data_IF_834694822504
#
_entry.id   IF_834694822504
#
_cell.length_a   1.000
_cell.length_b   1.000
_cell.length_c   1.000
_cell.angle_alpha   90.00
_cell.angle_beta   90.00
_cell.angle_gamma   90.00
#
_symmetry.space_group_name_H-M   'P 1'
#
loop_
_entity.id
_entity.type
_entity.pdbx_description
1 polymer ?
#
# COMPACT_ATOMS: atom_id res chain seq x y z
N UNK A 1 -43.92 0.67 23.92
CA UNK A 1 -44.45 0.49 22.73
C UNK A 1 -44.77 -1.23 21.98
N UNK A 2 -43.54 -1.44 22.05
CA UNK A 2 -43.63 -2.98 21.09
C UNK A 2 -43.98 -3.90 22.66
N UNK A 3 -43.45 -3.83 23.70
CA UNK A 3 -43.69 -4.39 25.36
C UNK A 3 -45.28 -4.59 25.33
N UNK A 4 -45.64 -3.42 25.64
CA UNK A 4 -46.84 -2.94 25.59
C UNK A 4 -48.28 -3.57 24.53
N UNK A 5 -47.29 -3.79 23.36
CA UNK A 5 -48.67 -4.47 22.20
C UNK A 5 -48.38 -5.67 22.65
N UNK A 6 -47.23 -6.32 22.81
CA UNK A 6 -46.98 -8.05 22.97
C UNK A 6 -47.39 -8.43 24.40
N UNK A 7 -47.79 -7.57 25.08
CA UNK A 7 -47.92 -8.14 26.41
C UNK A 7 -46.87 -8.87 27.58
N UNK A 8 -45.70 -8.50 26.84
CA UNK A 8 -44.20 -8.85 27.52
C UNK A 8 -43.84 -7.60 28.59
N UNK A 9 -43.39 -7.64 29.71
CA UNK A 9 -42.50 -6.85 30.22
C UNK A 9 -41.11 -6.07 29.41
N UNK A 10 -40.72 -5.62 29.66
CA UNK A 10 -39.99 -4.78 29.30
C UNK A 10 -38.36 -5.55 29.24
N UNK A 11 -38.09 -5.94 30.32
CA UNK A 11 -37.01 -6.78 30.57
C UNK A 11 -36.68 -7.95 29.95
N UNK A 12 -37.86 -9.00 30.11
CA UNK A 12 -38.46 -10.03 29.64
C UNK A 12 -37.65 -10.10 27.67
N UNK A 13 -38.61 -8.86 27.39
CA UNK A 13 -38.90 -8.54 25.80
C UNK A 13 -37.03 -8.39 25.77
N UNK A 14 -36.25 -7.49 26.16
CA UNK A 14 -35.12 -7.06 26.03
C UNK A 14 -34.41 -8.51 26.07
N UNK A 15 -34.47 -9.45 26.95
CA UNK A 15 -33.58 -10.47 27.09
C UNK A 15 -33.58 -11.82 25.96
N UNK A 16 -35.08 -11.82 25.66
CA UNK A 16 -35.70 -12.42 24.17
C UNK A 16 -34.69 -11.89 23.36
N UNK A 17 -34.82 -10.16 23.07
CA UNK A 17 -34.50 -9.61 21.87
C UNK A 17 -32.80 -9.27 21.02
N UNK A 18 -32.14 -9.74 22.66
CA UNK A 18 -30.93 -8.89 22.10
C UNK A 18 -29.93 -9.93 21.75
N UNK A 19 -30.01 -11.58 22.23
CA UNK A 19 -29.41 -12.68 21.22
C UNK A 19 -29.64 -12.21 19.88
N UNK A 20 -30.99 -12.25 20.01
CA UNK A 20 -31.51 -12.61 18.28
C UNK A 20 -31.12 -11.42 17.39
N UNK A 21 -30.81 -10.21 17.69
CA UNK A 21 -30.35 -9.08 17.16
C UNK A 21 -28.78 -8.71 16.83
N UNK A 22 -28.32 -9.74 18.09
CA UNK A 22 -26.81 -10.13 18.05
C UNK A 22 -26.39 -10.78 16.45
N UNK A 23 -27.42 -11.83 16.82
CA UNK A 23 -27.20 -13.09 15.80
C UNK A 23 -27.66 -12.45 14.47
N UNK A 24 -28.48 -11.70 14.11
CA UNK A 24 -29.09 -11.32 12.88
C UNK A 24 -27.44 -10.10 12.35
N UNK A 25 -26.84 -9.46 13.25
CA UNK A 25 -26.23 -8.65 12.75
C UNK A 25 -24.59 -9.29 12.63
N UNK A 26 -24.44 -10.11 13.18
CA UNK A 26 -23.46 -11.57 13.20
C UNK A 26 -23.46 -11.87 11.81
N UNK A 27 -24.43 -12.21 11.23
CA UNK A 27 -24.50 -13.16 9.85
C UNK A 27 -24.32 -11.79 9.17
N UNK A 28 -24.88 -10.71 9.06
CA UNK A 28 -24.67 -9.74 8.11
C UNK A 28 -23.13 -9.29 8.24
N UNK A 29 -22.58 -8.99 9.35
CA UNK A 29 -21.21 -8.88 8.86
C UNK A 29 -20.09 -9.75 8.67
N UNK A 30 -20.79 -10.80 9.01
CA UNK A 30 -19.86 -12.04 7.78
C UNK A 30 -20.36 -11.88 7.02
N UNK A 31 -21.23 -11.87 6.11
CA UNK A 31 -21.23 -11.94 5.03
C UNK A 31 -20.41 -10.57 4.01
N UNK A 32 -20.88 -9.47 4.91
CA UNK A 32 -19.61 -8.38 4.50
C UNK A 32 -18.32 -8.48 4.46
N UNK A 33 -18.05 -9.18 5.56
CA UNK A 33 -16.68 -10.09 5.61
C UNK A 33 -15.84 -10.70 4.47
N UNK A 34 -17.45 -11.61 4.42
CA UNK A 34 -16.50 -12.38 3.44
C UNK A 34 -16.31 -11.90 1.58
N UNK A 35 -16.85 -10.97 1.15
CA UNK A 35 -17.02 -10.18 0.21
C UNK A 35 -15.51 -9.22 0.09
N UNK A 36 -15.73 -8.35 1.30
CA UNK A 36 -14.55 -7.88 1.42
C UNK A 36 -12.85 -8.39 1.61
N UNK A 37 -12.92 -9.17 2.03
CA UNK A 37 -11.79 -10.25 2.38
C UNK A 37 -11.73 -11.32 0.92
N UNK A 38 -12.21 -11.30 0.30
CA UNK A 38 -12.39 -12.15 -1.57
C UNK A 38 -11.76 -10.84 -2.28
N UNK A 39 -12.71 -10.11 -2.09
CA UNK A 39 -11.81 -8.45 -2.86
C UNK A 39 -10.43 -8.31 -2.70
N UNK A 40 -9.50 -9.13 -1.29
CA UNK A 40 -8.41 -9.10 -1.35
C UNK A 40 -8.05 -7.65 -0.11
N UNK A 41 -8.71 -7.31 0.52
CA UNK A 41 -8.92 -6.25 1.66
C UNK A 41 -7.86 -6.89 2.48
N UNK A 42 -6.68 -6.49 3.21
CA UNK A 42 -6.14 -6.87 4.27
C UNK A 42 -6.48 -6.39 5.69
N UNK A 43 -6.50 -6.58 7.01
CA UNK A 43 -7.35 -5.81 7.92
C UNK A 43 -5.86 -5.17 8.05
N UNK A 44 -5.95 -4.00 8.98
CA UNK A 44 -4.86 -3.10 8.98
C UNK A 44 -5.54 -2.04 10.02
N UNK A 45 -4.65 -1.20 10.65
CA UNK A 45 -4.67 0.17 10.86
C UNK A 45 -5.03 0.97 10.21
N UNK A 46 -5.11 1.20 8.97
CA UNK A 46 -5.24 2.35 8.11
C UNK A 46 -6.13 1.73 6.72
N UNK A 47 -7.55 3.53 6.54
CA UNK A 47 -7.78 3.26 4.91
C UNK A 47 -8.99 1.66 5.10
N UNK A 48 -8.75 1.15 4.33
CA UNK A 48 -10.13 -0.14 3.86
C UNK A 48 -9.38 -1.53 4.74
N UNK A 49 -8.60 -1.47 5.22
CA UNK A 49 -7.93 -2.54 5.96
C UNK A 49 -8.50 -2.21 7.30
N UNK A 50 -8.82 -1.08 7.70
CA UNK A 50 -9.53 -0.31 8.72
C UNK A 50 -10.78 -0.62 9.26
N UNK A 51 -11.57 -0.40 8.13
CA UNK A 51 -12.78 -0.94 8.14
C UNK A 51 -12.64 -2.38 8.24
N UNK A 52 -12.18 -3.32 7.24
CA UNK A 52 -12.17 -4.68 7.57
C UNK A 52 -11.90 -5.18 9.18
N UNK A 53 -10.95 -4.98 9.90
CA UNK A 53 -10.88 -4.49 11.40
C UNK A 53 -11.83 -4.77 12.35
N UNK A 54 -12.68 -3.06 11.96
CA UNK A 54 -13.32 -2.69 12.78
C UNK A 54 -14.44 -3.96 12.70
N UNK A 55 -15.10 -3.94 11.43
CA UNK A 55 -16.12 -5.42 11.56
C UNK A 55 -15.93 -6.51 11.88
N UNK A 56 -14.69 -6.66 11.43
CA UNK A 56 -14.24 -8.41 12.24
C UNK A 56 -14.18 -8.34 13.86
N UNK A 57 -13.67 -6.77 14.41
CA UNK A 57 -13.70 -6.88 16.10
C UNK A 57 -15.59 -6.85 16.61
N UNK A 58 -16.59 -6.06 15.73
CA UNK A 58 -17.65 -6.31 15.65
C UNK A 58 -18.10 -7.31 15.92
N UNK A 59 -17.94 -8.35 14.86
CA UNK A 59 -18.62 -9.44 14.54
C UNK A 59 -18.38 -10.66 16.12
N UNK A 60 -16.93 -10.49 16.19
CA UNK A 60 -16.52 -11.32 17.44
C UNK A 60 -17.10 -10.98 18.74
N UNK A 61 -16.81 -9.45 18.86
CA UNK A 61 -17.93 -8.87 19.95
C UNK A 61 -19.61 -9.58 20.12
N UNK A 62 -20.48 -9.61 19.07
CA UNK A 62 -21.58 -9.70 18.12
C UNK A 62 -21.91 -11.55 18.60
N UNK A 63 -20.79 -12.02 18.33
CA UNK A 63 -20.37 -13.82 18.79
C UNK A 63 -20.65 -13.91 20.15
N UNK A 64 -20.21 -12.78 20.86
CA UNK A 64 -20.25 -13.49 22.71
C UNK A 64 -21.56 -12.93 22.80
N UNK A 65 -22.17 -11.84 22.42
CA UNK A 65 -23.32 -11.53 22.42
C UNK A 65 -24.42 -12.17 22.38
N UNK A 66 -24.19 -13.26 21.61
CA UNK A 66 -25.31 -14.08 20.99
C UNK A 66 -25.26 -15.09 21.84
N UNK A 67 -24.41 -15.39 22.80
CA UNK A 67 -23.83 -16.64 23.30
C UNK A 67 -23.21 -17.79 22.64
N UNK A 68 -22.64 -17.75 21.33
CA UNK A 68 -21.72 -18.46 20.60
C UNK A 68 -20.85 -18.99 20.87
N UNK A 69 -20.19 -20.03 21.22
CA UNK A 69 -19.57 -20.44 21.42
C UNK A 69 -18.20 -20.73 20.08
N UNK A 70 -18.56 -21.30 19.18
CA UNK A 70 -18.01 -21.37 17.92
C UNK A 70 -17.05 -20.47 17.49
N UNK A 71 -15.67 -20.81 16.76
CA UNK A 71 -14.71 -19.86 16.29
C UNK A 71 -15.37 -19.27 15.27
N UNK A 72 -15.23 -18.16 15.17
CA UNK A 72 -14.86 -17.24 13.92
C UNK A 72 -14.93 -17.64 12.57
N UNK A 73 -14.02 -18.30 12.01
CA UNK A 73 -13.72 -19.06 11.08
C UNK A 73 -14.57 -20.04 11.14
N UNK A 74 -15.28 -20.97 11.99
CA UNK A 74 -16.05 -21.71 11.74
C UNK A 74 -17.71 -21.09 11.26
N UNK A 75 -18.23 -20.37 11.94
CA UNK A 75 -19.23 -19.22 11.57
C UNK A 75 -18.89 -18.62 10.03
N UNK A 76 -17.84 -18.49 9.64
CA UNK A 76 -17.27 -18.18 8.26
C UNK A 76 -17.71 -18.99 7.35
N UNK A 77 -17.47 -20.27 7.53
CA UNK A 77 -17.20 -21.63 6.47
C UNK A 77 -18.72 -21.80 6.40
N UNK A 78 -19.77 -21.43 7.55
CA UNK A 78 -21.15 -21.72 7.22
C UNK A 78 -21.92 -20.68 6.47
N UNK A 79 -21.28 -19.73 6.79
CA UNK A 79 -21.53 -18.82 5.81
C UNK A 79 -21.27 -18.57 4.25
N UNK A 80 -20.12 -19.09 4.19
CA UNK A 80 -19.75 -19.14 3.07
C UNK A 80 -19.77 -20.16 1.84
N UNK A 81 -20.53 -21.37 2.43
CA UNK A 81 -21.57 -22.76 2.26
C UNK A 81 -22.70 -22.00 1.79
N UNK A 82 -23.15 -21.40 2.86
CA UNK A 82 -24.54 -20.72 2.77
C UNK A 82 -24.57 -20.18 1.15
N UNK A 83 -23.50 -18.66 1.04
CA UNK A 83 -23.59 -17.91 0.32
C UNK A 83 -23.74 -18.92 -1.34
N UNK A 84 -22.17 -20.00 -1.29
CA UNK A 84 -22.41 -20.72 -2.35
C UNK A 84 -21.78 -20.04 -4.04
N UNK A 85 -21.09 -18.33 -3.63
CA UNK A 85 -20.49 -18.00 -4.69
C UNK A 85 -19.05 -18.30 -5.32
N UNK A 86 -18.69 -18.56 -6.45
CA UNK A 86 -17.11 -19.22 -7.05
C UNK A 86 -16.25 -18.30 -6.19
N UNK A 87 -16.15 -16.75 -6.41
CA UNK A 87 -15.44 -16.12 -5.94
C UNK A 87 -15.17 -15.93 -4.71
N UNK A 88 -16.11 -16.54 -3.80
CA UNK A 88 -15.36 -16.56 -2.49
C UNK A 88 -15.08 -17.83 -1.94
N UNK A 89 -15.53 -18.97 -2.43
CA UNK A 89 -14.83 -20.69 -2.37
C UNK A 89 -12.98 -20.67 -2.94
N UNK A 90 -12.70 -19.54 -4.19
CA UNK A 90 -11.32 -19.32 -4.60
C UNK A 90 -10.67 -18.94 -3.36
N UNK A 91 -11.05 -18.19 -2.63
CA UNK A 91 -10.79 -17.28 -1.38
C UNK A 91 -10.80 -17.86 -0.07
N UNK A 92 -11.43 -19.30 0.06
CA UNK A 92 -11.88 -19.51 0.84
C UNK A 92 -10.99 -19.39 2.01
N UNK A 93 -10.26 -20.20 1.74
CA UNK A 93 -8.73 -20.66 2.75
C UNK A 93 -8.14 -19.02 2.98
N UNK A 94 -7.83 -18.14 2.73
CA UNK A 94 -7.51 -16.97 2.99
C UNK A 94 -8.25 -16.00 3.68
N UNK A 95 -9.59 -16.36 3.23
CA UNK A 95 -10.70 -15.56 4.45
C UNK A 95 -10.88 -16.29 5.70
N UNK A 96 -10.71 -17.56 5.60
CA UNK A 96 -10.17 -18.48 7.06
C UNK A 96 -9.14 -18.08 7.69
N UNK A 97 -8.08 -18.21 7.32
CA UNK A 97 -6.54 -18.06 7.82
C UNK A 97 -6.68 -16.24 8.77
N UNK A 98 -7.18 -15.29 7.75
CA UNK A 98 -7.22 -13.90 8.12
C UNK A 98 -7.98 -13.75 9.69
N UNK A 99 -9.28 -14.43 9.02
CA UNK A 99 -10.39 -14.72 10.90
C UNK A 99 -9.65 -15.00 11.63
N UNK A 100 -8.99 -16.36 11.88
CA UNK A 100 -8.45 -17.04 12.57
C UNK A 100 -7.17 -16.06 13.50
N UNK A 101 -6.22 -15.45 12.73
CA UNK A 101 -5.45 -14.26 13.10
C UNK A 101 -6.40 -13.59 13.78
N UNK A 102 -7.12 -12.37 13.22
CA UNK A 102 -7.63 -11.44 14.09
C UNK A 102 -8.75 -11.87 15.00
N UNK A 103 -8.80 -13.03 15.05
CA UNK A 103 -9.29 -13.31 16.42
C UNK A 103 -8.44 -13.86 17.51
N UNK A 104 -7.03 -14.53 17.07
CA UNK A 104 -6.10 -14.72 18.20
C UNK A 104 -5.88 -13.18 18.69
N UNK A 105 -5.28 -12.20 17.52
CA UNK A 105 -4.73 -11.15 17.82
C UNK A 105 -6.20 -10.14 18.96
N UNK A 106 -7.17 -10.22 18.58
CA UNK A 106 -8.14 -9.56 19.74
C UNK A 106 -8.24 -9.93 20.86
N UNK A 107 -8.16 -11.35 20.98
CA UNK A 107 -8.41 -12.02 22.38
C UNK A 107 -7.06 -11.51 23.17
N UNK A 108 -5.76 -11.20 22.49
CA UNK A 108 -4.86 -10.88 22.99
C UNK A 108 -4.86 -9.23 23.71
N UNK A 109 -5.29 -8.51 22.52
CA UNK A 109 -5.60 -6.91 22.60
C UNK A 109 -6.83 -6.78 23.66
N UNK A 110 -7.59 -7.59 24.03
CA UNK A 110 -8.38 -7.53 25.16
C UNK A 110 -7.88 -7.74 26.39
N UNK A 111 -7.22 -8.32 26.56
CA UNK A 111 -6.34 -8.96 27.59
C UNK A 111 -5.46 -7.85 28.52
N UNK A 112 -4.40 -7.54 27.31
CA UNK A 112 -3.85 -6.23 27.64
C UNK A 112 -4.63 -5.40 27.74
N UNK A 113 -5.01 -4.84 27.17
CA UNK A 113 -6.13 -3.71 26.90
C UNK A 113 -7.07 -3.55 28.22
N UNK A 114 -7.46 -4.14 28.60
CA UNK A 114 -8.43 -4.71 30.31
C UNK A 114 -7.35 -3.64 31.09
N UNK A 115 -6.37 -4.00 31.49
CA UNK A 115 -5.31 -4.11 32.17
C UNK A 115 -4.81 -2.24 32.27
N UNK A 116 -4.95 -1.81 31.03
CA UNK A 116 -5.11 -0.36 30.76
C UNK A 116 -5.68 0.37 30.82
N UNK A 117 -7.15 -0.15 30.45
CA UNK A 117 -8.54 0.93 30.55
C UNK A 117 -8.40 1.01 32.25
N UNK A 118 -8.24 -0.26 32.70
CA UNK A 118 -7.95 -0.21 34.33
C UNK A 118 -7.24 1.03 35.10
N UNK A 119 -5.87 0.78 34.72
CA UNK A 119 -5.19 1.99 35.13
C UNK A 119 -5.38 3.46 34.82
N UNK A 120 -5.72 3.64 33.33
CA UNK A 120 -6.64 4.79 32.84
C UNK A 120 -7.97 5.58 33.75
N UNK A 121 -8.50 4.58 33.98
CA UNK A 121 -9.81 4.76 34.75
C UNK A 121 -9.81 5.44 36.33
N UNK A 122 -8.63 4.77 36.67
CA UNK A 122 -8.35 4.90 38.23
C UNK A 122 -7.46 5.75 38.43
N UNK A 123 -7.18 6.72 37.38
CA UNK A 123 -6.40 7.87 37.09
C UNK A 123 -7.52 9.29 37.56
N UNK A 124 -8.66 8.34 37.02
CA UNK A 124 -9.80 9.54 36.95
C UNK A 124 -10.69 9.99 38.69
N UNK A 125 -10.99 11.37 38.78
CA UNK A 125 -11.72 11.37 40.14
C UNK A 125 -12.91 10.08 39.88
N UNK A 126 -13.50 9.75 41.51
CA UNK A 126 -14.49 8.92 41.52
C UNK A 126 -15.71 10.15 40.97
N UNK A 127 -16.88 9.13 40.16
CA UNK A 127 -17.68 9.88 39.57
C UNK A 127 -17.72 11.22 38.58
N UNK A 128 -16.03 10.99 37.72
CA UNK A 128 -15.93 11.07 36.32
C UNK A 128 -16.70 10.63 35.03
N UNK A 129 -17.01 11.19 34.37
CA UNK A 129 -17.50 10.50 32.68
C UNK A 129 -16.13 10.30 31.98
N UNK A 130 -16.02 9.31 31.38
CA UNK A 130 -14.76 9.25 30.09
C UNK A 130 -15.00 9.70 28.79
N UNK A 131 -14.21 10.85 28.61
CA UNK A 131 -14.13 11.47 27.67
C UNK A 131 -14.28 10.78 26.36
N UNK A 132 -15.55 11.08 25.04
CA UNK A 132 -15.47 10.16 24.29
C UNK A 132 -14.38 10.39 23.32
N UNK A 133 -13.65 11.06 23.45
CA UNK A 133 -12.29 10.78 22.35
C UNK A 133 -11.25 10.31 22.75
N UNK A 134 -11.22 10.10 24.07
CA UNK A 134 -10.42 9.27 24.80
C UNK A 134 -10.94 7.81 24.77
N UNK A 135 -12.32 7.51 24.02
CA UNK A 135 -12.93 6.24 23.93
C UNK A 135 -12.42 6.14 22.43
N UNK A 136 -12.20 6.36 21.84
CA UNK A 136 -11.96 6.65 20.25
C UNK A 136 -10.38 6.41 20.35
N UNK A 137 -9.32 7.01 21.31
CA UNK A 137 -8.33 6.50 21.73
C UNK A 137 -8.10 5.06 21.66
N UNK A 138 -8.58 4.80 22.48
CA UNK A 138 -9.23 3.24 23.34
C UNK A 138 -9.44 2.39 21.71
N UNK A 139 -10.29 2.49 20.75
CA UNK A 139 -10.00 1.91 19.62
C UNK A 139 -9.35 2.03 18.51
N UNK A 140 -9.38 3.19 18.38
CA UNK A 140 -7.98 3.30 17.46
C UNK A 140 -6.46 3.19 17.61
N UNK A 141 -5.88 3.10 19.08
CA UNK A 141 -4.88 3.11 19.42
C UNK A 141 -4.34 1.41 19.85
N UNK A 142 -5.82 0.75 20.61
CA UNK A 142 -5.23 -0.13 21.31
C UNK A 142 -6.69 -1.11 21.19
N UNK A 143 -7.58 -0.86 20.22
CA UNK A 143 -8.31 -2.17 19.44
C UNK A 143 -9.17 -2.83 20.51
N UNK A 144 -9.74 -1.36 21.88
CA UNK A 144 -10.57 -1.71 22.64
C UNK A 144 -12.11 -1.54 22.43
N UNK A 145 -13.00 -2.22 22.24
CA UNK A 145 -14.44 -2.06 22.01
C UNK A 145 -14.79 -1.06 23.00
N UNK A 146 -15.70 -0.11 22.79
CA UNK A 146 -16.20 0.94 23.92
C UNK A 146 -17.09 0.04 24.92
N UNK A 147 -17.33 -1.29 24.92
CA UNK A 147 -18.03 -1.64 25.73
C UNK A 147 -17.37 -2.34 26.49
N UNK A 148 -15.76 -2.66 26.23
CA UNK A 148 -14.90 -3.48 27.16
C UNK A 148 -14.74 -2.14 28.32
N UNK A 149 -14.44 -0.81 27.68
CA UNK A 149 -14.61 -0.08 28.26
C UNK A 149 -15.46 0.45 29.46
N UNK A 150 -16.73 0.21 28.93
CA UNK A 150 -17.91 0.56 29.09
C UNK A 150 -18.13 -0.49 30.85
N UNK A 151 -17.72 -1.59 30.58
CA UNK A 151 -18.05 -3.01 31.58
C UNK A 151 -16.74 -2.51 32.30
N UNK A 152 -15.29 -2.25 32.12
CA UNK A 152 -14.21 -1.67 33.31
C UNK A 152 -15.09 -0.33 33.87
N UNK A 153 -15.36 0.47 33.37
CA UNK A 153 -15.73 1.61 34.01
C UNK A 153 -16.97 1.47 34.74
N UNK A 154 -18.02 0.50 34.95
CA UNK A 154 -18.84 -0.09 35.69
C UNK A 154 -17.85 -0.36 36.98
N UNK A 155 -17.00 -1.57 36.63
CA UNK A 155 -16.24 -2.14 38.10
C UNK A 155 -15.66 -0.81 38.58
N UNK A 156 -15.32 0.24 37.84
CA UNK A 156 -14.77 1.44 38.91
C UNK A 156 -15.36 2.47 39.60
N UNK A 157 -16.61 2.08 38.59
CA UNK A 157 -17.81 3.23 39.25
C UNK A 157 -17.05 4.85 38.38
N UNK A 158 -16.98 4.43 37.15
CA UNK A 158 -16.60 6.07 36.09
C UNK A 158 -17.69 5.26 35.07
N UNK A 159 -18.46 6.61 34.77
CA UNK A 159 -19.57 6.79 33.81
C UNK A 159 -19.11 7.09 32.22
N UNK A 160 -19.27 5.91 31.28
CA UNK A 160 -18.68 5.03 29.77
C UNK A 160 -20.06 5.42 29.15
N UNK A 161 -20.45 6.68 28.64
CA UNK A 161 -21.40 6.76 28.05
C UNK A 161 -20.83 6.37 26.63
N UNK A 162 -21.29 5.34 25.77
CA UNK A 162 -21.03 4.76 24.40
C UNK A 162 -22.57 5.48 23.16
N UNK A 163 -22.12 6.23 22.34
CA UNK A 163 -23.24 6.72 21.55
C UNK A 163 -23.69 6.04 20.67
N UNK A 164 -24.74 5.94 20.24
CA UNK A 164 -25.28 4.60 19.19
C UNK A 164 -25.10 4.41 18.14
N UNK A 165 -24.22 6.13 17.07
CA UNK A 165 -23.40 6.00 16.39
C UNK A 165 -21.90 6.11 16.45
N UNK A 166 -21.18 5.51 17.82
CA UNK A 166 -20.29 5.00 17.97
C UNK A 166 -19.32 4.69 16.11
N UNK A 167 -19.96 3.19 16.14
CA UNK A 167 -19.20 2.81 15.34
C UNK A 167 -19.14 3.76 13.82
N UNK A 168 -20.39 4.28 13.19
CA UNK A 168 -20.38 4.74 12.39
C UNK A 168 -19.20 6.17 12.40
N UNK A 169 -19.33 6.60 13.50
CA UNK A 169 -18.81 8.16 13.27
C UNK A 169 -16.61 7.77 13.38
N UNK A 170 -16.46 6.21 13.89
CA UNK A 170 -15.20 5.37 13.86
C UNK A 170 -15.18 5.61 12.38
N UNK A 171 -16.01 4.67 11.45
CA UNK A 171 -15.77 4.53 10.02
C UNK A 171 -15.63 5.63 9.17
N UNK A 172 -16.61 6.72 9.75
CA UNK A 172 -16.51 8.40 9.22
C UNK A 172 -15.13 8.53 8.77
N UNK A 173 -14.42 8.65 10.44
CA UNK A 173 -12.92 9.15 10.31
C UNK A 173 -11.51 8.78 9.91
N UNK A 174 -12.38 7.15 9.59
CA UNK A 174 -10.61 6.85 8.41
C UNK A 174 -11.55 6.21 7.39
N UNK A 175 -12.70 6.52 6.74
CA UNK A 175 -13.14 6.40 5.67
C UNK A 175 -12.94 7.71 4.19
N UNK A 176 -12.36 8.90 5.13
CA UNK A 176 -12.05 10.10 4.76
C UNK A 176 -10.60 9.32 3.78
N UNK A 177 -10.35 9.55 2.35
CA UNK A 177 -9.21 9.43 1.56
C UNK A 177 -8.49 11.23 2.26
N UNK A 178 -6.89 10.45 2.44
CA UNK A 178 -5.95 11.62 3.20
C UNK A 178 -6.07 12.10 1.54
N UNK A 179 -6.52 13.76 2.10
CA UNK A 179 -6.17 14.97 1.13
C UNK A 179 -5.18 14.74 0.62
N UNK A 180 -4.50 14.01 -0.07
CA UNK A 180 -3.43 14.81 -1.14
C UNK A 180 -3.43 16.50 -1.06
N UNK A 181 -2.71 17.23 -0.67
CA UNK A 181 -2.69 18.36 -0.52
C UNK A 181 -2.33 19.03 -2.32
N UNK A 182 -3.33 18.99 -3.03
CA UNK A 182 -3.33 19.62 -4.10
C UNK A 182 -2.35 21.20 -4.06
N UNK A 183 -1.20 20.84 -4.50
CA UNK A 183 -0.22 22.28 -3.93
C UNK A 183 -1.07 23.25 -4.78
N UNK A 184 -1.74 24.07 -4.16
CA UNK A 184 -2.85 25.24 -5.36
C UNK A 184 -1.68 26.34 -4.54
N UNK A 185 -1.11 26.47 -4.80
CA UNK A 185 -0.10 28.22 -4.88
C UNK A 185 -0.24 28.44 -6.30
N UNK A 186 -1.01 29.06 -6.71
CA UNK A 186 -1.02 30.03 -7.89
C UNK A 186 0.27 29.86 -9.03
N UNK A 187 -0.35 28.89 -9.97
CA UNK A 187 1.10 28.53 -10.62
C UNK A 187 0.97 28.92 -11.68
N UNK A 188 2.05 29.67 -11.62
CA UNK A 188 2.78 30.19 -13.05
C UNK A 188 2.51 29.31 -14.48
N UNK A 189 1.89 29.90 -15.64
CA UNK A 189 1.65 28.51 -16.26
C UNK A 189 2.71 28.65 -17.05
N UNK A 190 3.83 27.19 -16.85
CA UNK A 190 4.80 27.11 -17.78
C UNK A 190 4.52 26.71 -19.48
N UNK A 191 4.83 26.14 -20.12
CA UNK A 191 4.58 25.69 -21.45
C UNK A 191 4.81 24.35 -21.20
N UNK A 192 3.75 23.53 -21.90
CA UNK A 192 3.53 22.37 -21.73
C UNK A 192 5.44 21.19 -22.35
N UNK A 193 6.16 20.26 -22.11
CA UNK A 193 6.90 19.85 -22.52
C UNK A 193 6.64 18.52 -23.08
N UNK A 194 7.42 18.24 -24.33
CA UNK A 194 7.55 16.91 -25.16
C UNK A 194 7.58 15.82 -24.61
N UNK A 195 7.44 14.51 -23.85
CA UNK A 195 7.70 13.61 -23.18
C UNK A 195 8.61 12.83 -23.66
N UNK A 196 10.08 12.71 -24.64
CA UNK A 196 10.88 11.77 -25.26
C UNK A 196 11.03 10.38 -24.19
N UNK A 197 11.37 10.18 -23.33
CA UNK A 197 11.52 9.19 -22.56
C UNK A 197 10.49 7.75 -22.40
N UNK A 198 9.22 8.34 -22.70
CA UNK A 198 8.00 7.63 -23.10
C UNK A 198 8.33 7.11 -24.17
N UNK A 199 8.40 7.39 -25.38
CA UNK A 199 8.87 7.43 -26.95
C UNK A 199 10.28 6.01 -26.99
N UNK A 200 11.11 6.62 -26.60
CA UNK A 200 12.33 5.44 -26.02
C UNK A 200 12.83 5.84 -24.70
N UNK A 201 12.59 5.00 -23.71
CA UNK A 201 13.57 4.95 -22.75
C UNK A 201 15.10 4.93 -22.78
N UNK A 202 15.83 4.30 -23.60
CA UNK A 202 17.72 4.17 -23.88
C UNK A 202 17.81 5.63 -24.52
N UNK A 203 16.91 6.68 -24.68
CA UNK A 203 17.56 7.88 -25.68
C UNK A 203 18.15 8.68 -24.44
N UNK A 204 19.53 8.79 -24.73
CA UNK A 204 20.43 9.13 -23.15
C UNK A 204 20.69 10.94 -24.01
N UNK A 205 20.46 11.09 -25.20
CA UNK A 205 20.60 12.17 -25.24
C UNK A 205 19.35 12.98 -26.07
N UNK A 206 19.76 14.33 -26.35
CA UNK A 206 18.28 15.24 -26.82
C UNK A 206 19.32 16.69 -27.13
N UNK A 207 18.08 17.16 -28.52
CA UNK A 207 18.50 18.57 -28.95
C UNK A 207 17.10 19.17 -28.63
N UNK A 208 17.03 20.46 -27.74
CA UNK A 208 15.45 21.58 -27.32
C UNK A 208 16.13 22.71 -27.35
N UNK A 209 14.80 23.06 -26.69
CA UNK A 209 15.08 24.36 -26.86
C UNK A 209 14.64 25.28 -25.67
N UNK A 210 15.13 26.30 -24.88
CA UNK A 210 14.92 26.37 -23.63
C UNK A 210 13.28 27.34 -23.97
N UNK A 211 12.35 27.35 -22.83
CA UNK A 211 10.91 27.91 -23.25
C UNK A 211 10.47 28.69 -22.15
N UNK A 212 11.63 28.40 -21.18
CA UNK A 212 10.99 29.39 -19.73
C UNK A 212 12.73 28.62 -19.20
N UNK A 213 13.08 29.89 -18.70
CA UNK A 213 14.37 29.91 -17.36
C UNK A 213 14.59 30.93 -16.53
N UNK A 214 14.37 30.95 -15.53
CA UNK A 214 14.26 31.58 -14.32
C UNK A 214 15.22 31.03 -13.00
N UNK A 215 16.59 32.07 -12.27
CA UNK A 215 17.14 31.01 -11.59
C UNK A 215 17.86 30.52 -11.33
N UNK A 216 17.12 28.90 -10.90
CA UNK A 216 17.93 27.77 -11.23
C UNK A 216 17.13 26.75 -12.07
N UNK A 217 16.01 26.82 -12.63
CA UNK A 217 14.92 26.34 -13.23
C UNK A 217 14.73 26.73 -14.79
N UNK A 218 14.95 25.66 -15.13
CA UNK A 218 14.58 25.63 -16.98
C UNK A 218 13.70 24.52 -17.58
N UNK A 219 12.65 25.30 -18.34
CA UNK A 219 11.77 24.05 -19.17
C UNK A 219 12.45 23.75 -21.16
N UNK A 220 12.28 22.98 -20.95
CA UNK A 220 12.57 22.83 -22.42
C UNK A 220 11.34 22.15 -23.39
N UNK A 221 11.33 22.63 -24.51
CA UNK A 221 10.38 22.10 -25.20
C UNK A 221 10.08 20.56 -26.03
N UNK A 222 10.93 19.95 -25.21
CA UNK A 222 11.30 18.46 -25.24
C UNK A 222 12.24 18.05 -24.38
N UNK A 223 11.73 16.88 -24.00
CA UNK A 223 13.16 16.11 -22.64
C UNK A 223 13.55 14.99 -23.12
N UNK A 224 14.57 14.18 -22.46
CA UNK A 224 14.87 13.17 -22.72
C UNK A 224 14.68 12.98 -21.04
N UNK A 225 14.91 13.70 -20.02
CA UNK A 225 15.07 13.41 -18.39
C UNK A 225 13.86 13.08 -18.02
N UNK A 226 13.69 11.78 -17.45
CA UNK A 226 12.19 11.52 -16.26
C UNK A 226 12.18 12.67 -14.97
N UNK A 227 11.41 13.28 -14.68
CA UNK A 227 11.16 13.81 -13.40
C UNK A 227 10.55 12.67 -12.58
N UNK A 228 11.23 12.69 -11.25
CA UNK A 228 10.68 12.00 -10.51
C UNK A 228 8.96 11.82 -10.16
N UNK A 229 8.85 10.16 -9.85
CA UNK A 229 7.15 10.34 -10.22
C UNK A 229 7.07 8.55 -10.01
N UNK A 230 5.70 8.06 -8.97
CA UNK A 230 6.00 6.75 -8.85
C UNK A 230 6.65 6.12 -8.32
N UNK A 231 7.62 6.82 -7.63
CA UNK A 231 8.36 6.13 -6.81
C UNK A 231 9.93 6.16 -7.23
N UNK A 232 9.65 6.26 -8.34
CA UNK A 232 11.15 6.41 -9.10
C UNK A 232 11.75 7.79 -9.13
N UNK A 233 12.86 7.91 -8.38
CA UNK A 233 13.69 8.42 -8.49
C UNK A 233 13.88 9.54 -9.71
N UNK A 234 13.80 11.14 -9.82
CA UNK A 234 14.50 12.11 -11.47
C UNK A 234 15.46 11.41 -11.69
N UNK A 235 16.10 11.82 -13.26
CA UNK A 235 17.30 11.77 -13.49
C UNK A 235 18.08 13.02 -13.10
N UNK A 236 19.10 12.81 -13.55
CA UNK A 236 20.35 13.57 -13.72
C UNK A 236 21.07 13.82 -14.53
N UNK A 237 21.87 15.07 -14.88
CA UNK A 237 22.95 15.18 -16.24
C UNK A 237 22.97 16.20 -16.36
N UNK A 238 23.18 16.15 -17.39
CA UNK A 238 24.13 18.27 -18.19
C UNK A 238 23.23 18.07 -19.30
N UNK A 239 23.28 19.61 -19.51
CA UNK A 239 22.50 20.35 -20.57
C UNK A 239 23.80 21.61 -20.92
N UNK A 240 23.90 21.13 -22.15
CA UNK A 240 25.16 22.13 -22.74
C UNK A 240 24.48 22.91 -24.15
N UNK A 241 25.56 24.27 -24.60
CA UNK A 241 24.81 24.93 -25.64
C UNK A 241 25.34 26.16 -25.92
N UNK A 242 25.77 26.47 -26.54
CA UNK A 242 26.67 28.26 -27.25
C UNK A 242 28.00 28.10 -25.72
N UNK A 243 28.95 27.18 -25.71
CA UNK A 243 29.81 27.31 -24.77
C UNK A 243 29.42 27.18 -23.82
N UNK A 244 27.64 27.31 -23.16
CA UNK A 244 27.43 27.14 -21.46
C UNK A 244 27.12 25.52 -21.16
N UNK A 245 27.41 25.17 -20.13
CA UNK A 245 27.12 23.97 -18.77
C UNK A 245 26.82 24.41 -17.97
N UNK A 246 25.71 23.13 -17.85
CA UNK A 246 25.21 23.00 -16.42
C UNK A 246 24.71 21.43 -15.93
N UNK A 247 24.99 21.14 -14.75
CA UNK A 247 24.22 20.59 -13.89
C UNK A 247 23.20 20.04 -13.86
N UNK A 248 22.35 19.05 -14.53
CA UNK A 248 20.96 18.90 -14.05
C UNK A 248 21.10 18.11 -12.53
N UNK A 249 20.75 18.52 -11.53
CA UNK A 249 20.68 18.03 -10.13
C UNK A 249 19.37 17.08 -9.67
N UNK A 250 18.19 17.62 -10.53
CA UNK A 250 16.62 17.24 -10.11
C UNK A 250 15.66 17.80 -10.99
N UNK A 251 15.05 16.89 -11.42
CA UNK A 251 14.00 17.06 -12.72
C UNK A 251 12.34 16.68 -12.22
N UNK A 252 11.42 17.45 -12.16
CA UNK A 252 10.71 17.34 -11.59
C UNK A 252 9.02 17.38 -12.65
N UNK A 253 7.88 17.63 -12.20
CA UNK A 253 6.44 17.41 -12.97
C UNK A 253 5.86 18.94 -12.91
N UNK A 254 5.39 19.80 -13.20
CA UNK A 254 4.57 21.02 -12.87
C UNK A 254 3.42 21.11 -13.69
N UNK A 255 1.90 20.44 -13.56
CA UNK A 255 1.25 20.28 -14.43
C UNK A 255 1.87 19.44 -16.04
N UNK A 256 1.67 20.19 -16.88
CA UNK A 256 2.09 19.88 -18.28
C UNK A 256 3.57 19.86 -18.54
N UNK A 257 4.29 20.69 -17.97
CA UNK A 257 5.81 20.81 -17.90
C UNK A 257 6.95 20.08 -16.84
N UNK A 258 7.63 19.54 -17.59
CA UNK A 258 8.75 19.19 -17.33
C UNK A 258 10.38 20.46 -16.71
N UNK A 259 10.30 20.73 -15.26
CA UNK A 259 11.15 21.77 -14.93
C UNK A 259 12.41 20.80 -14.22
N UNK A 260 13.69 21.69 -14.81
CA UNK A 260 15.21 20.96 -14.89
C UNK A 260 15.76 22.11 -13.59
N UNK A 261 16.21 21.26 -12.37
CA UNK A 261 16.51 22.14 -11.45
C UNK A 261 18.03 22.10 -12.08
N UNK A 262 18.84 22.99 -12.44
CA UNK A 262 20.02 23.06 -12.29
C UNK A 262 21.22 23.76 -11.37
N UNK A 263 22.61 23.16 -11.09
CA UNK A 263 22.71 23.71 -10.48
C UNK A 263 23.39 25.15 -10.05
N UNK A 264 23.96 25.62 -11.26
CA UNK A 264 23.46 26.87 -11.91
C UNK A 264 23.10 26.79 -12.99
N UNK A 265 22.19 28.09 -13.72
CA UNK A 265 21.86 27.94 -14.91
C UNK A 265 22.24 29.58 -15.87
N UNK A 266 23.12 29.03 -16.99
CA UNK A 266 23.80 30.15 -17.64
C UNK A 266 22.16 30.40 -18.97
N UNK A 267 21.43 28.80 -18.85
CA UNK A 267 20.30 29.54 -20.39
C UNK A 267 19.57 30.83 -20.27
N UNK A 268 18.83 30.64 -21.38
CA UNK A 268 17.98 31.81 -21.41
C UNK A 268 16.94 31.44 -22.44
N UNK A 269 15.76 32.00 -22.12
CA UNK A 269 14.47 31.48 -22.94
C UNK A 269 14.86 31.88 -24.77
N UNK A 270 14.96 30.44 -25.57
CA UNK A 270 15.35 30.47 -26.76
C UNK A 270 16.68 29.85 -27.38
N UNK A 271 17.77 29.72 -26.39
CA UNK A 271 18.61 29.25 -26.33
C UNK A 271 18.42 27.55 -26.69
N UNK A 272 19.19 26.91 -27.51
CA UNK A 272 19.17 25.71 -28.11
C UNK A 272 20.43 25.13 -26.99
N UNK A 273 19.79 23.94 -26.13
CA UNK A 273 20.46 23.31 -25.94
C UNK A 273 20.87 21.67 -26.30
N UNK A 274 21.94 20.95 -26.03
CA UNK A 274 21.57 19.60 -25.96
C UNK A 274 22.22 19.15 -24.72
N UNK A 275 20.87 18.26 -24.45
CA UNK A 275 20.66 17.22 -23.20
C UNK A 275 21.06 16.28 -23.08
N UNK A 276 21.80 15.70 -21.75
CA UNK A 276 22.53 14.24 -21.87
C UNK A 276 22.54 13.46 -20.14
N UNK A 277 21.24 12.62 -20.15
CA UNK A 277 21.22 11.69 -18.79
C UNK A 277 22.50 11.54 -18.04
N UNK A 278 22.50 10.71 -17.13
CA UNK A 278 23.23 9.83 -16.52
C UNK A 278 23.06 8.80 -16.68
N UNK A 279 23.46 8.00 -17.26
CA UNK A 279 23.22 6.93 -18.06
C UNK A 279 22.96 5.23 -17.04
N UNK A 280 24.28 5.53 -16.12
CA UNK A 280 24.20 4.58 -15.05
C UNK A 280 23.20 4.83 -13.87
N UNK A 281 22.72 6.01 -13.45
CA UNK A 281 21.75 6.29 -12.83
C UNK A 281 20.54 5.71 -13.44
N UNK A 282 20.21 6.11 -14.94
CA UNK A 282 19.15 5.92 -15.41
C UNK A 282 18.99 4.38 -15.64
N UNK A 283 19.64 3.68 -15.86
CA UNK A 283 19.56 2.07 -16.22
C UNK A 283 19.72 1.55 -14.93
N UNK A 284 20.06 1.96 -13.98
CA UNK A 284 20.02 1.71 -12.21
C UNK A 284 18.11 1.63 -11.91
N UNK A 285 18.11 2.71 -12.33
CA UNK A 285 16.43 3.08 -11.99
C UNK A 285 15.48 2.27 -13.09
N UNK A 286 15.73 2.03 -14.18
CA UNK A 286 15.09 1.44 -15.22
C UNK A 286 14.91 -0.20 -14.43
N UNK A 287 16.35 -0.94 -14.20
CA UNK A 287 16.12 -2.28 -13.72
C UNK A 287 15.62 -2.29 -12.27
N UNK A 288 15.88 -1.48 -11.44
CA UNK A 288 14.94 -1.84 -10.02
C UNK A 288 13.52 -1.45 -9.95
N UNK A 289 13.13 -0.66 -11.00
CA UNK A 289 11.54 -0.39 -11.61
C UNK A 289 10.86 -1.93 -11.82
N UNK A 290 11.55 -2.39 -13.16
CA UNK A 290 11.23 -3.53 -13.86
C UNK A 290 11.21 -4.63 -13.08
N UNK A 291 12.51 -4.46 -11.96
CA UNK A 291 12.47 -5.90 -11.02
C UNK A 291 11.07 -5.95 -10.16
N UNK A 292 10.90 -4.17 -9.61
CA UNK A 292 8.91 -4.11 -8.47
C UNK A 292 8.29 -4.91 -9.37
N UNK A 293 8.15 -5.11 -10.97
CA UNK A 293 7.14 -5.44 -11.43
C UNK A 293 6.98 -6.86 -11.40
N UNK A 294 8.40 -7.47 -11.21
CA UNK A 294 8.45 -8.86 -11.05
C UNK A 294 8.30 -9.24 -9.81
N UNK A 295 8.84 -8.68 -9.18
CA UNK A 295 8.74 -8.80 -7.27
C UNK A 295 7.58 -8.92 -6.71
N UNK A 296 6.67 -7.72 -7.04
CA UNK A 296 4.84 -7.91 -6.80
C UNK A 296 4.32 -8.94 -7.48
N UNK A 297 4.51 -9.25 -8.57
CA UNK A 297 4.27 -10.73 -9.26
C UNK A 297 4.26 -11.90 -8.04
N UNK A 298 5.72 -12.04 -8.24
CA UNK A 298 6.38 -13.13 -7.31
C UNK A 298 5.62 -13.28 -6.12
N UNK A 299 5.49 -12.57 -5.19
CA UNK A 299 5.14 -12.15 -4.25
C UNK A 299 3.58 -12.54 -3.88
N UNK A 300 2.81 -12.35 -5.03
CA UNK A 300 1.61 -12.45 -5.31
C UNK A 300 1.50 -13.92 -5.42
N UNK A 301 2.37 -14.56 -6.54
CA UNK A 301 2.12 -15.89 -6.55
C UNK A 301 2.60 -16.59 -5.21
N UNK A 302 3.14 -16.56 -4.70
CA UNK A 302 3.71 -17.46 -3.30
C UNK A 302 2.90 -16.99 -2.39
N UNK A 303 2.37 -15.85 -1.98
CA UNK A 303 1.45 -14.99 -0.96
C UNK A 303 -0.01 -15.36 -1.22
N UNK A 304 -0.61 -15.20 -2.20
CA UNK A 304 -1.38 -15.14 -2.57
C UNK A 304 -2.30 -13.97 -3.21
N UNK A 305 -3.41 -13.32 -3.58
CA UNK A 305 -4.06 -12.67 -4.58
C UNK A 305 -4.37 -11.57 -3.64
N UNK A 306 -4.53 -11.97 -2.38
CA UNK A 306 -4.48 -10.46 -1.58
C UNK A 306 -3.46 -9.52 -1.66
N UNK A 307 -2.48 -9.85 -1.99
CA UNK A 307 -1.48 -9.08 -2.55
C UNK A 307 -1.44 -7.91 -3.24
N UNK A 308 -0.82 -6.81 -2.85
CA UNK A 308 -1.27 -5.33 -3.11
C UNK A 308 -0.19 -4.93 -2.94
N UNK A 309 0.01 -3.80 -4.00
CA UNK A 309 1.28 -2.98 -3.72
C UNK A 309 0.52 -2.02 -2.82
N UNK A 310 1.12 -1.36 -1.51
CA UNK A 310 1.19 -0.30 -0.82
C UNK A 310 2.00 0.32 -0.94
N UNK A 311 3.33 0.51 -1.42
CA UNK A 311 4.27 2.01 -1.90
C UNK A 311 5.10 1.48 -2.29
N UNK A 312 6.03 1.98 -3.53
CA UNK A 312 7.63 1.60 -3.47
C UNK A 312 8.13 3.27 -3.28
N UNK A 313 9.37 2.68 -3.42
CA UNK A 313 10.78 3.74 -3.90
C UNK A 313 11.81 2.95 -4.68
N UNK A 314 11.97 3.43 -5.53
CA UNK A 314 13.63 3.12 -6.51
C UNK A 314 14.25 4.19 -6.77
N UNK A 315 15.12 3.85 -5.92
CA UNK A 315 17.18 4.75 -6.28
C UNK A 315 17.85 3.81 -6.75
N UNK A 316 19.16 4.51 -6.90
CA UNK A 316 20.08 3.44 -8.12
C UNK A 316 20.58 2.86 -7.09
N UNK A 317 20.60 2.55 -6.05
CA UNK A 317 21.49 1.94 -5.02
C UNK A 317 21.27 0.53 -4.39
N UNK A 318 19.03 1.24 -4.38
CA UNK A 318 18.44 0.46 -3.36
C UNK A 318 16.88 0.42 -4.39
N UNK A 319 16.48 -0.42 -4.01
CA UNK A 319 14.58 -0.16 -3.59
C UNK A 319 13.73 -0.99 -2.64
N UNK A 320 12.74 -0.55 -2.67
CA UNK A 320 11.77 -1.21 -1.68
C UNK A 320 9.86 -1.48 -2.36
N UNK A 321 9.49 -2.76 -1.88
CA UNK A 321 8.23 -2.28 -2.21
C UNK A 321 7.50 -2.71 -1.18
N UNK A 322 6.13 -2.01 -0.79
CA UNK A 322 5.30 -2.31 0.47
C UNK A 322 4.33 -2.70 -0.25
N UNK A 323 3.50 -3.84 0.09
CA UNK A 323 2.47 -5.40 -0.16
C UNK A 323 1.75 -5.11 0.94
N UNK A 324 0.74 -5.50 1.07
CA UNK A 324 -0.83 -6.04 1.76
C UNK A 324 -0.31 -7.34 2.28
N UNK A 325 -0.46 -7.67 3.52
CA UNK A 325 -0.21 -8.95 3.44
C UNK A 325 -0.43 -9.06 5.62
N UNK A 326 -1.07 -10.25 6.02
CA UNK A 326 -1.50 -10.34 7.36
C UNK A 326 -0.69 -11.18 8.35
N UNK A 327 0.43 -11.20 7.69
CA UNK A 327 1.39 -11.80 8.56
C UNK A 327 2.90 -11.63 8.55
N UNK A 328 3.87 -11.90 9.26
CA UNK A 328 5.32 -11.77 8.70
C UNK A 328 5.40 -12.74 7.56
N UNK A 329 6.64 -12.16 6.95
CA UNK A 329 6.97 -13.11 5.60
C UNK A 329 8.03 -13.89 6.27
N UNK A 330 7.76 -15.65 6.43
CA UNK A 330 8.91 -16.10 6.61
C UNK A 330 10.08 -16.85 5.96
N UNK A 331 10.86 -16.94 6.16
CA UNK A 331 12.80 -16.71 5.80
C UNK A 331 12.25 -17.59 4.19
N UNK A 332 11.57 -18.97 4.64
CA UNK A 332 11.50 -19.60 3.12
C UNK A 332 10.05 -18.95 2.04
N UNK A 333 9.56 -18.02 2.82
CA UNK A 333 8.43 -17.45 1.48
C UNK A 333 9.31 -16.78 0.97
N UNK A 334 10.06 -15.65 1.63
CA UNK A 334 11.11 -14.51 1.16
C UNK A 334 12.09 -15.38 -0.21
N UNK A 335 12.72 -16.65 0.53
CA UNK A 335 13.52 -17.20 -0.62
C UNK A 335 12.96 -17.21 -1.81
N UNK A 336 11.43 -18.21 -1.69
CA UNK A 336 10.63 -18.43 -2.31
C UNK A 336 9.81 -17.21 -3.35
N UNK A 337 10.05 -16.25 -2.81
CA UNK A 337 9.69 -15.21 -4.22
C UNK A 337 10.89 -14.57 -4.49
N UNK A 338 12.05 -14.53 -3.73
CA UNK A 338 13.70 -14.09 -4.39
C UNK A 338 13.57 -15.25 -5.52
N UNK A 339 13.40 -16.53 -5.71
CA UNK A 339 13.86 -17.74 -6.43
C UNK A 339 12.88 -17.38 -7.56
N UNK A 340 11.24 -17.12 -7.42
CA UNK A 340 10.83 -17.04 -8.52
C UNK A 340 10.68 -15.93 -9.79
N UNK A 341 11.20 -14.74 -8.75
CA UNK A 341 11.38 -13.56 -9.46
C UNK A 341 12.97 -13.65 -10.20
N UNK A 342 13.65 -14.20 -9.90
CA UNK A 342 14.84 -14.89 -10.55
C UNK A 342 14.72 -15.54 -12.23
N UNK A 343 14.07 -16.56 -11.79
CA UNK A 343 13.50 -17.71 -12.57
C UNK A 343 12.67 -16.68 -13.94
N UNK A 344 12.15 -15.67 -13.62
CA UNK A 344 11.46 -14.63 -14.75
C UNK A 344 12.40 -13.63 -15.44
N UNK A 345 13.24 -13.31 -14.35
CA UNK A 345 14.71 -12.43 -15.20
C UNK A 345 15.39 -13.71 -15.90
N UNK A 346 15.74 -14.44 -15.78
CA UNK A 346 16.57 -15.59 -16.77
C UNK A 346 15.72 -16.14 -17.66
N UNK A 347 14.35 -16.32 -17.86
CA UNK A 347 13.37 -16.16 -18.62
C UNK A 347 13.18 -15.29 -20.21
N UNK A 348 13.69 -14.12 -19.31
CA UNK A 348 14.12 -12.63 -20.23
C UNK A 348 12.55 -12.42 -21.16
N UNK A 349 11.62 -12.44 -20.43
CA UNK A 349 10.01 -12.17 -21.22
C UNK A 349 10.11 -11.05 -21.39
N UNK A 350 9.24 -10.32 -22.54
CA UNK A 350 9.61 -8.91 -23.32
C UNK A 350 8.84 -7.96 -22.09
N UNK A 351 9.00 -6.62 -21.51
CA UNK A 351 8.48 -5.73 -21.56
C UNK A 351 8.12 -4.62 -22.38
N UNK A 352 6.99 -4.73 -22.45
CA UNK A 352 6.26 -3.58 -23.84
C UNK A 352 5.30 -2.60 -23.13
N UNK A 353 5.33 -1.66 -23.30
CA UNK A 353 4.66 -0.59 -22.93
C UNK A 353 3.79 0.40 -23.99
N UNK A 354 2.76 0.54 -24.32
CA UNK A 354 1.78 1.52 -24.31
C UNK A 354 0.85 2.29 -24.07
N UNK A 355 0.18 3.18 -24.94
CA UNK A 355 -1.03 3.85 -24.26
C UNK A 355 -2.19 3.73 -24.42
N UNK A 356 -3.07 3.22 -23.96
CA UNK A 356 -4.65 2.77 -23.98
C UNK A 356 -5.84 3.40 -23.62
N UNK A 357 -6.68 3.69 -24.09
CA UNK A 357 -7.97 3.89 -23.84
C UNK A 357 -8.36 3.37 -21.98
N UNK A 358 -8.52 3.91 -21.35
CA UNK A 358 -8.61 3.74 -19.86
C UNK A 358 -9.75 2.19 -20.06
N UNK A 359 -11.15 2.50 -19.96
CA UNK A 359 -12.08 1.60 -20.31
C UNK A 359 -11.44 0.14 -21.31
N UNK A 360 -10.95 0.56 -22.23
CA UNK A 360 -9.90 -1.25 -22.72
C UNK A 360 -8.86 -1.73 -21.82
N UNK A 361 -8.01 -1.00 -21.87
CA UNK A 361 -7.43 -1.64 -20.69
C UNK A 361 -7.89 -1.98 -19.21
N UNK A 362 -9.11 -1.73 -18.39
CA UNK A 362 -10.02 -2.02 -17.24
C UNK A 362 -10.58 -3.66 -18.31
N UNK A 363 -11.10 -3.72 -19.44
CA UNK A 363 -11.73 -4.84 -19.72
C UNK A 363 -10.83 -5.96 -19.89
N UNK A 364 -9.54 -5.07 -20.63
CA UNK A 364 -8.43 -6.21 -20.98
C UNK A 364 -7.62 -7.03 -19.58
N UNK A 365 -7.12 -6.06 -18.62
CA UNK A 365 -6.59 -6.67 -17.50
C UNK A 365 -7.26 -6.46 -16.21
N UNK A 366 -8.06 -6.11 -16.20
CA UNK A 366 -9.15 -6.13 -14.79
C UNK A 366 -8.34 -4.77 -14.23
N UNK A 367 -8.82 -4.87 -12.67
CA UNK A 367 -7.88 -3.63 -11.50
C UNK A 367 -6.76 -3.73 -11.10
N UNK A 368 -6.35 -4.74 -11.66
CA UNK A 368 -4.86 -5.40 -11.23
C UNK A 368 -3.96 -4.10 -11.77
N UNK A 369 -4.07 -3.19 -12.85
CA UNK A 369 -3.69 -2.13 -13.14
C UNK A 369 -3.17 -0.69 -12.38
N UNK A 370 -3.83 -0.73 -11.32
CA UNK A 370 -3.69 -0.12 -10.05
C UNK A 370 -3.21 -0.23 -9.16
N UNK A 371 -2.40 -1.30 -9.41
CA UNK A 371 -1.72 -1.70 -7.86
C UNK A 371 -0.77 -0.34 -7.78
N UNK A 372 -0.08 0.12 -9.03
CA UNK A 372 0.78 1.77 -8.32
C UNK A 372 -0.19 2.63 -8.03
N UNK A 373 -1.68 2.73 -7.59
CA UNK A 373 -2.54 3.84 -7.23
C UNK A 373 -3.64 3.92 -8.78
N UNK A 374 -4.49 4.53 -8.55
CA UNK A 374 -5.31 4.99 -9.52
C UNK A 374 -4.81 6.92 -10.53
N UNK A 375 -4.52 6.13 -11.48
CA UNK A 375 -3.28 7.30 -12.39
C UNK A 375 -4.83 8.06 -12.63
N UNK A 376 -4.72 9.69 -12.96
CA UNK A 376 -5.97 10.25 -13.48
C UNK A 376 -5.99 10.07 -15.14
N UNK A 377 -7.16 10.70 -16.03
CA UNK A 377 -7.06 10.82 -17.30
C UNK A 377 -7.77 10.19 -18.13
N UNK A 378 -8.23 10.25 -19.37
CA UNK A 378 -8.86 8.91 -19.79
C UNK A 378 -7.84 7.94 -20.86
N UNK A 379 -6.55 7.87 -20.81
CA UNK A 379 -5.60 7.26 -21.35
C UNK A 379 -4.28 6.88 -20.34
N UNK A 380 -4.30 5.52 -20.28
CA UNK A 380 -3.58 5.15 -19.72
C UNK A 380 -2.01 5.16 -20.25
N UNK A 381 -0.73 5.12 -19.32
CA UNK A 381 0.42 4.35 -20.33
C UNK A 381 0.44 2.70 -19.38
N UNK A 382 0.32 1.88 -19.89
CA UNK A 382 -0.05 0.41 -19.48
C UNK A 382 1.52 -0.27 -19.80
N UNK A 383 1.86 -1.52 -18.32
CA UNK A 383 3.22 -1.94 -19.12
C UNK A 383 3.14 -3.33 -18.42
N UNK A 384 3.03 -3.86 -19.42
CA UNK A 384 3.01 -5.44 -19.31
C UNK A 384 4.69 -6.03 -19.21
N UNK A 385 4.75 -7.06 -18.47
CA UNK A 385 5.63 -8.18 -18.76
C UNK A 385 4.79 -9.04 -19.03
N UNK A 386 4.97 -9.96 -20.19
CA UNK A 386 4.53 -10.84 -20.96
C UNK A 386 3.90 -11.33 -20.22
N UNK A 387 2.99 -12.25 -20.18
CA UNK A 387 2.34 -13.01 -19.60
C UNK A 387 2.74 -13.19 -18.05
N UNK A 388 3.28 -12.14 -17.29
CA UNK A 388 3.44 -12.23 -15.57
C UNK A 388 2.92 -11.21 -15.24
N UNK A 389 2.97 -10.07 -15.29
CA UNK A 389 2.36 -8.65 -14.66
C UNK A 389 2.29 -7.67 -15.80
N UNK A 390 1.37 -7.34 -15.28
CA UNK A 390 -0.07 -5.87 -15.80
C UNK A 390 -0.16 -4.63 -15.14
N UNK A 391 0.24 -3.85 -15.35
CA UNK A 391 0.33 -2.39 -14.61
C UNK A 391 0.09 -1.52 -15.34
N UNK A 392 -0.53 -0.43 -14.75
CA UNK A 392 -0.52 1.13 -15.24
C UNK A 392 0.59 1.52 -14.51
N UNK A 393 1.57 2.25 -15.33
CA UNK A 393 2.81 2.75 -14.63
C UNK A 393 3.52 3.90 -15.76
N UNK A 394 3.49 4.47 -14.97
CA UNK A 394 4.53 5.98 -15.43
C UNK A 394 5.73 5.96 -15.88
N UNK A 395 6.45 4.75 -14.91
CA UNK A 395 8.19 4.69 -14.93
C UNK A 395 9.09 4.74 -16.16
N UNK A 396 10.09 4.71 -16.31
CA UNK A 396 11.32 3.92 -17.08
C UNK A 396 11.39 2.69 -16.43
N UNK A 397 11.08 1.43 -17.88
CA UNK A 397 11.35 0.31 -17.92
C UNK A 397 12.44 0.13 -18.76
N UNK A 398 12.95 -1.60 -18.39
CA UNK A 398 13.52 -2.49 -19.01
C UNK A 398 13.19 -2.84 -20.08
N UNK A 399 13.33 -3.44 -21.56
CA UNK A 399 13.19 -3.65 -22.82
C UNK A 399 12.60 -5.13 -22.10
N UNK A 400 12.98 -5.64 -21.59
CA UNK A 400 13.26 -7.75 -21.12
C UNK A 400 13.48 -7.91 -19.45
N UNK A 401 13.02 -8.67 -19.15
CA UNK A 401 13.18 -8.78 -17.16
C UNK A 401 14.33 -9.07 -17.96
N UNK A 402 15.59 -9.97 -18.49
CA UNK A 402 16.70 -10.36 -18.20
C UNK A 402 17.44 -8.91 -18.35
N UNK A 403 17.41 -8.17 -18.94
CA UNK A 403 18.08 -6.62 -18.50
C UNK A 403 18.26 -6.23 -16.91
N UNK A 404 17.11 -6.81 -16.02
CA UNK A 404 17.23 -5.98 -14.78
C UNK A 404 18.35 -7.04 -13.95
N UNK A 405 18.94 -8.10 -14.72
CA UNK A 405 19.59 -8.69 -13.94
C UNK A 405 19.28 -9.62 -12.49
N UNK A 406 20.29 -10.13 -11.64
CA UNK A 406 20.12 -10.59 -10.90
C UNK A 406 19.61 -9.64 -9.76
N UNK A 407 18.29 -10.14 -8.99
CA UNK A 407 17.50 -9.52 -7.65
C UNK A 407 17.98 -10.23 -6.66
N UNK A 408 18.06 -9.63 -5.42
CA UNK A 408 18.35 -10.31 -4.31
C UNK A 408 17.92 -9.11 -3.38
N UNK A 409 16.61 -9.82 -2.48
CA UNK A 409 16.08 -9.41 -1.08
C UNK A 409 17.28 -9.00 -0.32
N UNK A 410 17.24 -7.81 0.23
CA UNK A 410 17.77 -7.39 1.71
C UNK A 410 17.37 -8.01 2.69
N UNK A 411 16.25 -7.33 2.95
CA UNK A 411 15.73 -8.03 4.24
C UNK A 411 14.30 -7.36 3.73
N UNK A 412 12.87 -8.07 4.95
CA UNK A 412 12.12 -7.70 5.00
C UNK A 412 11.36 -7.09 6.35
N UNK A 413 10.49 -5.93 6.90
CA UNK A 413 10.09 -5.63 7.71
C UNK A 413 8.83 -5.43 8.01
N UNK A 414 8.01 -5.24 9.03
CA UNK A 414 6.48 -5.21 8.81
C UNK A 414 6.66 -3.52 9.28
N UNK A 415 5.46 -2.57 8.37
CA UNK A 415 5.77 -0.99 8.73
C UNK A 415 4.61 -0.99 9.61
N UNK A 416 3.76 -1.83 9.52
CA UNK A 416 2.15 -1.96 10.16
C UNK A 416 1.64 -3.54 9.80
N UNK A 417 0.41 -3.32 11.01
CA UNK A 417 -0.44 -4.12 10.53
C UNK A 417 -0.67 -4.46 9.52
N UNK A 418 -0.99 -5.60 8.75
CA UNK A 418 -1.81 -5.68 7.39
C UNK A 418 -0.66 -5.66 5.86
N UNK A 419 0.70 -4.36 6.82
CA UNK A 419 1.96 -3.63 5.49
C UNK A 419 2.98 -4.69 5.67
N UNK A 420 3.70 -5.28 5.02
CA UNK A 420 4.85 -5.66 4.82
C UNK A 420 6.08 -5.32 3.98
N UNK A 421 7.35 -5.11 3.81
CA UNK A 421 8.16 -4.17 3.17
C UNK A 421 8.90 -5.08 2.65
N UNK A 422 9.39 -5.13 1.49
CA UNK A 422 10.70 -6.10 1.05
C UNK A 422 11.86 -5.09 0.30
N UNK A 423 12.82 -4.60 0.82
CA UNK A 423 13.49 -4.24 0.56
C UNK A 423 15.11 -4.54 -0.58
N UNK A 424 15.12 -4.53 -2.02
CA UNK A 424 15.80 -5.24 -2.54
C UNK A 424 16.85 -4.37 -3.39
N UNK A 425 17.85 -5.00 -4.17
CA UNK A 425 17.84 -4.56 -5.35
C UNK A 425 18.25 -4.98 -6.24
N UNK A 426 18.41 -4.71 -7.15
CA UNK A 426 18.65 -5.40 -8.82
C UNK A 426 20.08 -4.55 -9.61
N UNK A 427 20.34 -5.80 -10.46
CA UNK A 427 21.39 -5.84 -11.56
C UNK A 427 22.75 -4.99 -10.72
N UNK A 428 23.46 -4.50 -11.29
CA UNK A 428 24.69 -3.69 -10.49
C UNK A 428 25.33 -3.63 -9.46
N UNK A 429 23.82 -3.25 -8.50
CA UNK A 429 23.52 -2.84 -6.93
C UNK A 429 23.53 -4.24 -6.18
N UNK A 430 22.99 -5.39 -6.79
CA UNK A 430 22.71 -6.95 -6.12
C UNK A 430 24.16 -7.49 -6.50
N UNK A 431 24.67 -7.13 -7.35
CA UNK A 431 26.23 -7.49 -7.80
C UNK A 431 27.10 -7.13 -6.76
N UNK A 432 27.27 -6.31 -6.45
CA UNK A 432 28.04 -5.12 -5.56
C UNK A 432 27.81 -5.73 -3.66
N UNK A 433 26.29 -5.71 -4.24
CA UNK A 433 25.67 -6.63 -2.47
C UNK A 433 26.10 -7.93 -2.41
N UNK A 434 26.51 -8.30 -3.31
CA UNK A 434 26.79 -10.21 -3.11
C UNK A 434 28.42 -10.11 -2.82
N UNK A 435 29.13 -9.25 -3.48
CA UNK A 435 30.86 -9.12 -3.37
C UNK A 435 30.98 -8.29 -1.64
N UNK A 436 29.82 -7.67 -1.60
CA UNK A 436 29.61 -7.08 -0.19
C UNK A 436 29.42 -8.38 1.00
N UNK A 437 28.80 -9.46 0.82
CA UNK A 437 28.46 -9.94 1.56
C UNK A 437 28.87 -11.00 1.98
N UNK A 438 29.68 -11.48 0.45
CA UNK A 438 31.28 -12.38 0.48
C UNK A 438 31.98 -11.74 1.21
N UNK A 439 32.64 -10.43 0.67
CA UNK A 439 34.04 -10.16 2.03
C UNK A 439 33.62 -9.96 3.68
N UNK A 440 32.21 -9.62 3.61
CA UNK A 440 31.71 -10.10 5.10
C UNK A 440 32.11 -11.27 5.79
N UNK A 441 31.68 -12.25 4.89
CA UNK A 441 31.23 -13.88 5.57
C UNK A 441 33.09 -13.87 5.94
N UNK A 442 33.99 -13.52 4.72
CA UNK A 442 35.56 -14.29 5.22
C UNK A 442 36.12 -13.17 6.12
N UNK A 443 35.81 -12.39 6.03
CA UNK A 443 36.53 -11.52 7.22
C UNK A 443 35.85 -11.94 8.66
N UNK A 444 34.80 -12.20 8.79
CA UNK A 444 33.84 -13.06 10.00
C UNK A 444 35.05 -14.26 10.08
N UNK A 445 34.92 -14.93 9.43
CA UNK A 445 35.89 -16.74 9.46
C UNK A 445 36.90 -16.47 9.75
N UNK A 446 37.75 -15.30 9.24
CA UNK A 446 39.32 -14.99 9.53
C UNK A 446 39.39 -14.82 10.87
N UNK A 447 38.51 -14.32 11.72
CA UNK A 447 38.22 -14.19 12.80
C UNK A 447 38.01 -15.07 13.75
N UNK A 448 37.52 -16.05 13.29
CA UNK A 448 37.03 -17.57 14.07
C UNK A 448 38.29 -18.98 13.85
N UNK A 449 39.73 -18.24 13.14
CA UNK A 449 40.23 -19.25 12.74
C UNK A 449 39.98 -20.22 11.45
#
# INVERSE_FOLDING_TARGET
>A
KVAERSGLDRERLDRWMTPLEALYALVDHLRCLAFMLADGITPSNVREGYLARLVIRRALRLRREAGLELPLPELMSLELEFLSHPELEEKREYILRVLELEERRYAEALERGRRLVERTLSSLPPGSSLPLEKLFEFYDSHGLPPELVREVGREKGVEVEVPEDFYIRVAERHSSPAREEAGGGGEERLPRTRLLFYEDPYRREMEARVVFSREKEVVLDRTVFYPEGGGQEGDSGILEGDGKRAEVVRVEKRGEAVVHHLSSNPFKVGDRVRGRIDWERRSSLMRHHSATHVLLEAAKRVLGDHVWQHGAQKRPEWSRLDITHFKRLEPEEVAEIERRANEVILSNLPIRTRFMDRNEAERRYGFVLYQGGVVPGKRLRVVEVEGWNTQACAGTHCRSTGEIGMLKILRTERIQDGVERLEFVAGKAAVEEARRREEERERLASLLG
#
